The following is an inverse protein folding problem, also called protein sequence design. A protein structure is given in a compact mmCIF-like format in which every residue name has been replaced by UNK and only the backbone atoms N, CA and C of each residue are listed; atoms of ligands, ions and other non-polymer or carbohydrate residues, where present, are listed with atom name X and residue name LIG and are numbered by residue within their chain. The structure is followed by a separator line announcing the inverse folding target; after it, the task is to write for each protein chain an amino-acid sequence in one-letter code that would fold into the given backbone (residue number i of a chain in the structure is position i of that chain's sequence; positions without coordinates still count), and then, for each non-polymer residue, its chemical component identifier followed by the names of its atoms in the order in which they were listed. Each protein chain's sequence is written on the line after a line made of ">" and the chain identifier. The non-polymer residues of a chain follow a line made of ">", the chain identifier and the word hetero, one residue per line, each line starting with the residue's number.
data_IF_209708641897
#
_entry.id   IF_209708641897
#
_cell.length_a   1.000
_cell.length_b   1.000
_cell.length_c   1.000
_cell.angle_alpha   90.00
_cell.angle_beta   90.00
_cell.angle_gamma   90.00
#
_symmetry.space_group_name_H-M   'P 1'
#
loop_
_entity.id
_entity.type
_entity.pdbx_description
1 polymer ?
#
# COMPACT_ATOMS: atom_id res chain seq x y z
N UNK A 1 4.47 31.51 -3.63
CA UNK A 1 3.60 30.79 -3.54
C UNK A 1 4.01 29.35 -3.09
N UNK A 2 3.78 28.62 -1.76
CA UNK A 2 4.94 27.08 -1.66
C UNK A 2 4.03 25.98 -2.13
N UNK A 3 4.42 25.52 -2.44
CA UNK A 3 3.52 24.03 -3.37
C UNK A 3 3.33 23.53 -2.90
N UNK A 4 1.66 23.14 -2.00
CA UNK A 4 0.88 22.47 -1.25
C UNK A 4 1.28 20.90 -1.55
N UNK A 5 1.97 20.12 -1.11
CA UNK A 5 2.38 18.84 -1.32
C UNK A 5 0.81 18.09 -0.86
N UNK A 6 0.06 17.86 -2.12
CA UNK A 6 -1.22 17.17 -1.61
C UNK A 6 -0.45 15.20 -1.10
N UNK A 7 -1.04 15.54 0.15
CA UNK A 7 -0.40 14.31 0.60
C UNK A 7 -1.75 13.33 1.01
N UNK A 8 -1.79 12.52 0.00
CA UNK A 8 -3.03 11.39 -0.26
C UNK A 8 -2.58 10.50 1.33
N UNK A 9 -3.03 10.89 2.24
CA UNK A 9 -3.73 10.46 3.77
C UNK A 9 -4.71 10.55 4.03
N UNK A 10 -6.26 10.79 3.66
CA UNK A 10 -7.47 11.10 3.96
C UNK A 10 -8.49 9.77 3.08
N UNK A 11 -9.21 9.36 4.01
CA UNK A 11 -9.88 8.30 3.24
C UNK A 11 -11.49 9.05 2.53
N UNK A 12 -11.54 9.06 1.37
CA UNK A 12 -12.59 9.85 0.85
C UNK A 12 -13.70 9.53 1.26
N UNK A 13 -13.55 8.21 1.37
CA UNK A 13 -15.32 7.56 2.55
C UNK A 13 -15.86 8.47 3.89
N UNK A 14 -14.57 7.80 4.49
CA UNK A 14 -15.22 8.04 6.26
C UNK A 14 -14.30 8.89 7.00
N UNK A 15 -13.38 9.82 6.13
CA UNK A 15 -12.40 11.27 6.86
C UNK A 15 -11.46 10.70 7.43
N UNK A 16 -10.82 9.05 7.22
CA UNK A 16 -9.61 8.75 8.30
C UNK A 16 -8.33 9.12 8.10
N UNK A 17 -8.04 9.93 8.29
CA UNK A 17 -6.55 10.93 8.26
C UNK A 17 -5.34 10.17 8.69
N UNK A 18 -4.94 9.31 8.90
CA UNK A 18 -3.58 8.43 9.46
C UNK A 18 -3.38 7.44 8.31
N UNK A 19 -3.34 7.73 6.98
CA UNK A 19 -3.21 6.79 5.85
C UNK A 19 -4.01 5.81 5.43
N UNK A 20 -3.36 4.84 4.66
CA UNK A 20 -3.96 3.61 4.58
C UNK A 20 -2.72 2.04 4.84
N UNK A 21 -3.79 0.95 4.94
CA UNK A 21 -2.83 -0.08 4.63
C UNK A 21 -2.69 -0.94 2.81
N UNK A 22 -1.26 -1.13 2.69
CA UNK A 22 -1.27 -1.10 1.56
C UNK A 22 -1.51 -3.01 1.49
N UNK A 23 -2.12 -3.26 0.36
CA UNK A 23 -2.08 -5.02 -0.07
C UNK A 23 -1.78 -4.81 -1.53
N UNK A 24 -1.09 -5.68 -1.52
CA UNK A 24 0.01 -6.33 -2.59
C UNK A 24 -0.87 -7.88 -3.31
N UNK A 25 -1.59 -7.60 -4.41
CA UNK A 25 -1.67 -8.27 -5.57
C UNK A 25 -1.61 -8.71 -6.75
N UNK A 26 -0.75 -10.23 -6.42
CA UNK A 26 -0.42 -10.43 -7.71
C UNK A 26 -1.09 -10.39 -9.05
N UNK A 27 -0.35 -9.87 -10.05
CA UNK A 27 -1.15 -9.90 -11.75
C UNK A 27 -0.21 -10.07 -12.25
N UNK A 28 -0.44 -10.49 -13.79
CA UNK A 28 0.17 -11.56 -14.58
C UNK A 28 1.69 -11.08 -14.98
N UNK A 29 2.38 -11.38 -15.47
CA UNK A 29 4.24 -11.00 -16.18
C UNK A 29 4.58 -10.73 -14.86
N UNK A 30 4.67 -11.36 -14.06
CA UNK A 30 5.72 -10.95 -12.77
C UNK A 30 5.40 -9.28 -12.10
N UNK A 31 4.66 -8.72 -12.06
CA UNK A 31 3.92 -7.68 -11.03
C UNK A 31 3.05 -7.85 -10.26
N UNK A 32 2.58 -7.15 -9.59
CA UNK A 32 1.74 -6.95 -8.29
C UNK A 32 1.25 -5.57 -8.53
N UNK A 33 -0.15 -5.49 -8.30
CA UNK A 33 -0.74 -4.64 -8.05
C UNK A 33 -1.00 -4.15 -6.51
N UNK A 34 -0.95 -2.57 -6.45
CA UNK A 34 -0.88 -2.21 -4.90
C UNK A 34 -2.11 -1.74 -4.83
N UNK A 35 -3.14 -2.06 -3.81
CA UNK A 35 -4.31 -1.37 -3.20
C UNK A 35 -4.04 -0.37 -1.84
N UNK A 36 -5.02 0.18 -1.57
CA UNK A 36 -5.27 0.64 -0.37
C UNK A 36 -6.20 0.36 0.25
N UNK A 37 -6.31 0.36 1.63
CA UNK A 37 -7.19 -0.48 2.69
C UNK A 37 -7.77 0.81 3.46
N UNK A 38 -8.64 1.36 4.01
CA UNK A 38 -8.88 2.22 5.08
C UNK A 38 -9.29 1.29 5.74
N UNK A 39 -8.34 1.32 7.40
CA UNK A 39 -8.45 0.37 8.53
C UNK A 39 -9.16 1.14 8.94
N UNK A 40 -10.32 2.26 9.00
CA UNK A 40 -11.37 2.61 9.62
C UNK A 40 -12.93 1.95 9.24
N UNK A 41 -12.90 2.21 7.74
CA UNK A 41 -14.02 1.48 7.18
C UNK A 41 -13.95 0.59 6.16
N UNK A 42 -12.74 0.08 6.09
CA UNK A 42 -12.63 -0.91 5.21
C UNK A 42 -12.76 -0.94 3.86
N UNK A 43 -13.10 0.48 3.22
CA UNK A 43 -12.83 0.92 1.73
C UNK A 43 -11.55 0.58 1.12
N UNK A 44 -11.48 -0.26 0.00
CA UNK A 44 -10.44 0.02 -0.65
C UNK A 44 -10.98 0.76 -2.29
N UNK A 45 -9.25 1.14 -2.48
CA UNK A 45 -8.54 1.93 -3.51
C UNK A 45 -8.14 1.18 -3.95
N UNK A 46 -7.95 1.71 -5.58
CA UNK A 46 -6.72 1.13 -6.54
C UNK A 46 -6.31 2.61 -7.16
N UNK A 47 -5.32 2.90 -7.22
CA UNK A 47 -4.81 3.90 -7.83
C UNK A 47 -4.09 3.62 -9.09
N UNK A 48 -3.53 2.35 -9.66
CA UNK A 48 -2.87 1.83 -10.64
C UNK A 48 -1.63 1.82 -10.34
N UNK A 49 -1.33 1.57 -8.97
CA UNK A 49 0.31 1.49 -8.65
C UNK A 49 0.27 0.01 -8.83
N UNK A 50 1.55 -0.32 -9.91
CA UNK A 50 2.03 -1.58 -9.95
C UNK A 50 3.76 -1.54 -9.34
N UNK A 51 4.07 -2.91 -9.02
CA UNK A 51 5.09 -3.00 -8.87
C UNK A 51 6.29 -2.78 -9.72
N UNK A 52 7.66 -2.62 -9.49
CA UNK A 52 8.36 -2.94 -10.66
C UNK A 52 8.19 -4.41 -11.03
N UNK A 53 9.23 -5.17 -11.88
CA UNK A 53 9.10 -6.73 -11.82
C UNK A 53 9.73 -7.26 -10.51
N UNK A 54 8.86 -8.04 -10.35
CA UNK A 54 8.58 -8.99 -9.08
C UNK A 54 9.61 -10.44 -9.52
N UNK A 55 10.46 -10.79 -8.83
CA UNK A 55 11.25 -12.55 -9.78
C UNK A 55 10.12 -13.25 -8.28
N UNK A 56 9.90 -13.52 -7.17
CA UNK A 56 9.26 -13.85 -6.69
C UNK A 56 8.14 -13.26 -5.63
N UNK A 57 7.04 -13.53 -5.55
CA UNK A 57 5.78 -13.29 -5.06
C UNK A 57 5.74 -13.82 -3.24
N UNK A 58 6.27 -15.23 -2.81
CA UNK A 58 6.50 -15.58 -2.04
C UNK A 58 7.07 -15.00 -0.88
N UNK A 59 6.16 -14.41 0.06
CA UNK A 59 7.05 -13.86 1.20
C UNK A 59 7.76 -14.66 2.35
N UNK A 60 8.74 -14.37 1.95
CA UNK A 60 9.84 -15.05 2.91
C UNK A 60 10.35 -14.39 4.56
N UNK A 61 9.75 -15.17 5.57
CA UNK A 61 9.93 -14.28 7.10
C UNK A 61 11.56 -14.54 7.18
N UNK A 62 12.13 -13.21 6.81
CA UNK A 62 13.12 -13.16 7.91
C UNK A 62 13.66 -13.23 8.86
N UNK A 63 15.03 -13.54 9.71
CA UNK A 63 15.34 -13.54 10.67
C UNK A 63 14.63 -12.73 11.66
N UNK A 64 14.38 -12.88 12.86
CA UNK A 64 13.94 -12.00 13.85
C UNK A 64 15.29 -11.07 14.11
N UNK A 65 15.16 -9.84 14.15
CA UNK A 65 16.10 -8.94 14.86
C UNK A 65 15.85 -8.85 16.24
N UNK A 66 17.53 -9.79 16.59
CA UNK A 66 17.42 -9.94 18.45
C UNK A 66 17.42 -8.55 18.72
N UNK A 67 17.05 -8.07 19.72
CA UNK A 67 16.86 -6.96 20.34
C UNK A 67 18.30 -6.71 21.01
N UNK A 68 19.85 -6.04 20.47
CA UNK A 68 20.55 -5.50 20.60
C UNK A 68 20.29 -4.57 22.54
#
# INVERSE_FOLDING_TARGET
>A
MGSEDSYFRECINCGYKRGFHVCVKEIKDGKARLGLICPSCGQSYDIGWLTADIAEFEPKKEKVYEDH
#
